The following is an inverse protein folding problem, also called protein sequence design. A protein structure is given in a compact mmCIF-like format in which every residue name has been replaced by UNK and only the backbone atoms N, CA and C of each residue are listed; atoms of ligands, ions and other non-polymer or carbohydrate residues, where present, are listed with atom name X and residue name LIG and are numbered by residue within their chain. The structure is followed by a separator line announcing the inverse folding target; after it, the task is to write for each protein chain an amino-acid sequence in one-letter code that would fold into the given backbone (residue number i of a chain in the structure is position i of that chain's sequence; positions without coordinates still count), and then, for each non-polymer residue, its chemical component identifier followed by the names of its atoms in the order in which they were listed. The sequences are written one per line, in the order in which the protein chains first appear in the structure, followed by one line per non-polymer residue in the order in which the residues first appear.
data_IF_300650418375
#
_entry.id   IF_300650418375
#
_cell.length_a   1.000
_cell.length_b   1.000
_cell.length_c   1.000
_cell.angle_alpha   90.00
_cell.angle_beta   90.00
_cell.angle_gamma   90.00
#
_symmetry.space_group_name_H-M   'P 1'
#
loop_
_entity.id
_entity.type
_entity.pdbx_description
1 polymer ?
2 polymer ?
3 non-polymer ?
#
# COMPACT_ATOMS: atom_id res chain seq x y z
N UNK A 6 -7.41 0.43 -6.02
CA UNK A 6 -6.44 -0.62 -6.25
C UNK A 6 -5.32 -0.61 -5.20
N UNK A 7 -4.70 -1.77 -5.00
CA UNK A 7 -3.71 -1.97 -3.94
C UNK A 7 -2.31 -2.23 -4.47
N UNK A 8 -1.29 -1.91 -3.65
CA UNK A 8 0.11 -2.03 -4.03
C UNK A 8 0.52 -3.50 -4.03
N UNK A 9 1.30 -3.93 -5.03
CA UNK A 9 1.55 -5.36 -5.30
C UNK A 9 2.14 -6.22 -4.17
N UNK A 10 3.16 -5.76 -3.46
CA UNK A 10 3.72 -6.61 -2.41
C UNK A 10 2.68 -6.97 -1.35
N UNK A 11 1.62 -6.16 -1.26
CA UNK A 11 0.60 -6.33 -0.23
C UNK A 11 -0.70 -7.04 -0.64
N UNK A 12 -0.81 -7.38 -1.92
CA UNK A 12 -1.99 -8.09 -2.38
C UNK A 12 -2.22 -9.39 -1.60
N UNK A 13 -1.17 -10.21 -1.44
CA UNK A 13 -1.33 -11.51 -0.77
C UNK A 13 -2.14 -11.42 0.53
N UNK A 14 -2.18 -10.25 1.13
CA UNK A 14 -2.97 -10.10 2.34
C UNK A 14 -4.44 -10.19 2.05
N UNK A 15 -4.79 -10.08 0.76
CA UNK A 15 -6.18 -10.02 0.29
C UNK A 15 -6.65 -11.38 -0.14
N UNK A 16 -7.68 -11.89 0.54
CA UNK A 16 -8.15 -13.25 0.26
C UNK A 16 -8.42 -13.53 -1.21
N UNK A 17 -9.23 -12.69 -1.84
CA UNK A 17 -9.55 -12.96 -3.24
C UNK A 17 -8.31 -13.01 -4.13
N UNK A 18 -7.20 -12.42 -3.70
CA UNK A 18 -6.01 -12.44 -4.55
C UNK A 18 -5.36 -13.80 -4.46
N UNK A 19 -5.25 -14.25 -3.22
CA UNK A 19 -4.69 -15.56 -2.93
C UNK A 19 -5.52 -16.60 -3.69
N UNK A 20 -6.84 -16.56 -3.52
CA UNK A 20 -7.75 -17.44 -4.26
C UNK A 20 -7.41 -17.37 -5.74
N UNK A 21 -7.38 -16.18 -6.28
CA UNK A 21 -7.11 -16.04 -7.69
C UNK A 21 -5.81 -16.72 -8.08
N UNK A 22 -4.94 -17.01 -7.12
CA UNK A 22 -3.67 -17.67 -7.49
C UNK A 22 -3.80 -19.13 -7.92
N UNK A 23 -4.96 -19.74 -7.65
CA UNK A 23 -5.11 -21.17 -7.86
C UNK A 23 -5.63 -21.41 -9.27
N UNK A 24 -4.76 -21.95 -10.10
CA UNK A 24 -5.07 -22.19 -11.50
C UNK A 24 -4.85 -23.66 -11.81
N UNK A 25 -5.94 -24.34 -12.13
CA UNK A 25 -5.92 -25.79 -12.30
C UNK A 25 -5.56 -26.49 -11.00
N UNK A 26 -6.07 -25.95 -9.90
CA UNK A 26 -6.08 -26.64 -8.63
C UNK A 26 -7.12 -27.74 -8.74
N UNK A 27 -6.68 -28.98 -8.58
CA UNK A 27 -7.59 -30.11 -8.71
C UNK A 27 -8.63 -30.25 -7.60
N UNK A 28 -8.48 -29.62 -6.44
CA UNK A 28 -9.46 -29.93 -5.41
C UNK A 28 -10.52 -28.88 -5.38
N UNK A 29 -11.69 -29.29 -5.89
CA UNK A 29 -12.76 -28.41 -6.32
C UNK A 29 -13.94 -28.88 -5.55
N UNK A 30 -15.15 -28.47 -5.92
CA UNK A 30 -16.24 -28.70 -5.02
C UNK A 30 -16.30 -30.15 -4.52
N UNK A 31 -16.78 -30.26 -3.28
CA UNK A 31 -16.91 -31.53 -2.60
C UNK A 31 -15.73 -31.73 -1.70
N UNK A 32 -14.62 -31.08 -2.03
CA UNK A 32 -13.35 -31.21 -1.31
C UNK A 32 -13.25 -30.34 -0.07
N UNK A 33 -12.42 -30.77 0.87
CA UNK A 33 -12.15 -29.96 2.05
C UNK A 33 -11.13 -28.86 1.72
N UNK A 34 -10.15 -29.17 0.89
CA UNK A 34 -9.26 -28.10 0.51
C UNK A 34 -9.57 -27.51 -0.85
N UNK A 35 -10.51 -26.55 -0.86
CA UNK A 35 -10.88 -25.80 -2.05
C UNK A 35 -10.01 -24.54 -2.12
N UNK A 36 -9.85 -23.96 -3.32
CA UNK A 36 -9.01 -22.76 -3.35
C UNK A 36 -9.51 -21.76 -2.31
N UNK A 37 -10.82 -21.60 -2.19
CA UNK A 37 -11.41 -20.74 -1.18
C UNK A 37 -10.89 -21.08 0.22
N UNK A 38 -11.01 -22.34 0.60
CA UNK A 38 -10.64 -22.79 1.93
C UNK A 38 -9.11 -22.66 2.16
N UNK A 39 -8.34 -22.85 1.09
CA UNK A 39 -6.90 -22.70 1.15
C UNK A 39 -6.57 -21.27 1.45
N UNK A 40 -7.12 -20.37 0.64
CA UNK A 40 -6.94 -18.95 0.85
C UNK A 40 -7.29 -18.58 2.28
N UNK A 41 -8.48 -18.91 2.74
CA UNK A 41 -8.83 -18.51 4.10
C UNK A 41 -7.81 -18.99 5.11
N UNK A 42 -6.97 -19.94 4.70
CA UNK A 42 -5.95 -20.45 5.58
C UNK A 42 -4.60 -19.80 5.32
N UNK A 43 -4.53 -18.96 4.30
CA UNK A 43 -3.29 -18.31 3.93
C UNK A 43 -2.43 -18.87 2.81
N UNK A 44 -2.86 -19.90 2.08
CA UNK A 44 -1.93 -20.41 1.08
C UNK A 44 -2.08 -19.79 -0.28
N UNK A 45 -1.12 -20.10 -1.12
CA UNK A 45 -0.97 -19.49 -2.41
C UNK A 45 -0.57 -20.66 -3.24
N UNK A 46 -0.92 -20.65 -4.51
CA UNK A 46 -0.49 -21.73 -5.33
C UNK A 46 0.79 -21.26 -5.93
N UNK A 47 1.80 -22.13 -5.92
CA UNK A 47 3.04 -21.81 -6.59
C UNK A 47 3.56 -23.07 -7.20
N UNK A 48 2.81 -23.63 -8.16
CA UNK A 48 3.04 -24.98 -8.70
C UNK A 48 4.29 -25.01 -9.55
N UNK A 49 4.96 -26.16 -9.56
CA UNK A 49 6.14 -26.39 -10.37
C UNK A 49 5.88 -27.65 -11.14
N UNK A 50 6.90 -28.22 -11.77
CA UNK A 50 6.75 -29.54 -12.35
C UNK A 50 6.70 -30.67 -11.33
N UNK A 51 7.82 -30.93 -10.66
CA UNK A 51 7.89 -32.06 -9.73
C UNK A 51 6.75 -32.04 -8.71
N UNK A 52 6.24 -30.84 -8.48
CA UNK A 52 5.31 -30.58 -7.39
C UNK A 52 4.20 -29.60 -7.80
N UNK A 53 3.34 -30.03 -8.73
CA UNK A 53 2.34 -29.12 -9.28
C UNK A 53 1.35 -28.69 -8.23
N UNK A 54 1.32 -29.40 -7.10
CA UNK A 54 0.32 -29.17 -6.07
C UNK A 54 0.84 -28.27 -4.98
N UNK A 55 2.04 -27.73 -5.20
CA UNK A 55 2.75 -26.93 -4.19
C UNK A 55 2.00 -25.69 -3.77
N UNK A 56 1.89 -25.52 -2.45
CA UNK A 56 1.21 -24.37 -1.87
C UNK A 56 2.13 -23.69 -0.85
N UNK A 57 2.10 -22.36 -0.80
CA UNK A 57 2.93 -21.61 0.14
C UNK A 57 2.13 -20.65 1.00
N UNK A 58 2.37 -20.65 2.33
CA UNK A 58 1.83 -19.57 3.18
C UNK A 58 2.50 -18.25 2.78
N UNK A 59 1.73 -17.18 2.72
CA UNK A 59 2.26 -15.90 2.26
C UNK A 59 2.97 -15.19 3.40
N UNK A 60 2.43 -15.35 4.60
CA UNK A 60 2.98 -14.81 5.82
C UNK A 60 4.29 -15.49 6.27
N UNK A 61 4.21 -16.75 6.67
CA UNK A 61 5.36 -17.49 7.18
C UNK A 61 6.13 -18.26 6.10
N UNK A 62 5.61 -18.24 4.89
CA UNK A 62 6.29 -18.82 3.76
C UNK A 62 6.54 -20.30 3.87
N UNK A 63 5.80 -20.96 4.73
CA UNK A 63 5.95 -22.39 4.85
C UNK A 63 5.37 -23.01 3.61
N UNK A 64 5.91 -24.15 3.19
CA UNK A 64 5.44 -24.80 1.98
C UNK A 64 4.98 -26.22 2.21
N UNK A 65 3.92 -26.61 1.53
CA UNK A 65 3.31 -27.94 1.69
C UNK A 65 2.86 -28.51 0.35
N UNK A 66 3.00 -29.82 0.21
CA UNK A 66 2.56 -30.54 -0.98
C UNK A 66 1.91 -31.87 -0.56
N UNK A 67 1.62 -32.73 -1.54
CA UNK A 67 0.97 -34.00 -1.26
C UNK A 67 -0.42 -33.78 -0.68
N UNK A 68 -1.19 -32.93 -1.34
CA UNK A 68 -2.55 -32.58 -0.92
C UNK A 68 -3.57 -33.66 -1.30
N UNK A 69 -4.56 -33.83 -0.43
CA UNK A 69 -5.60 -34.81 -0.63
C UNK A 69 -6.97 -34.21 -0.31
N UNK A 70 -8.02 -34.67 -0.99
CA UNK A 70 -9.34 -34.01 -1.00
C UNK A 70 -9.83 -33.68 0.40
N UNK A 71 -9.54 -34.55 1.36
CA UNK A 71 -10.08 -34.42 2.71
C UNK A 71 -9.32 -33.45 3.62
N UNK A 72 -8.17 -32.96 3.15
CA UNK A 72 -7.29 -32.12 3.98
C UNK A 72 -7.94 -30.77 4.34
N UNK A 73 -7.88 -30.41 5.62
CA UNK A 73 -8.35 -29.10 6.07
C UNK A 73 -7.14 -28.16 6.19
N UNK A 74 -7.02 -27.22 5.24
CA UNK A 74 -5.79 -26.45 5.10
C UNK A 74 -5.44 -25.68 6.37
N UNK A 75 -6.43 -25.19 7.10
CA UNK A 75 -6.21 -24.61 8.41
C UNK A 75 -5.44 -25.60 9.29
N UNK A 76 -6.06 -26.73 9.59
CA UNK A 76 -5.43 -27.74 10.45
C UNK A 76 -4.04 -28.23 10.02
N UNK A 77 -3.78 -28.24 8.72
CA UNK A 77 -2.42 -28.52 8.26
C UNK A 77 -1.49 -27.32 8.54
N UNK A 78 -2.02 -26.10 8.49
CA UNK A 78 -1.19 -24.94 8.72
C UNK A 78 -0.84 -24.97 10.19
N UNK A 79 -1.83 -25.15 11.06
CA UNK A 79 -1.58 -25.30 12.49
C UNK A 79 -0.61 -26.45 12.76
N UNK A 80 -0.83 -27.59 12.15
CA UNK A 80 0.07 -28.66 12.50
C UNK A 80 1.49 -28.43 12.04
N UNK A 81 1.65 -28.08 10.78
CA UNK A 81 2.98 -27.93 10.24
C UNK A 81 3.78 -26.73 10.72
N UNK A 82 3.13 -25.58 10.76
CA UNK A 82 3.75 -24.42 11.34
C UNK A 82 2.75 -23.86 12.29
N UNK A 83 3.06 -23.94 13.56
CA UNK A 83 2.17 -23.48 14.62
C UNK A 83 2.40 -22.01 14.90
N UNK A 84 3.61 -21.56 14.63
CA UNK A 84 4.01 -20.23 15.07
C UNK A 84 3.56 -19.07 14.21
N UNK A 85 2.89 -19.31 13.07
CA UNK A 85 2.55 -18.24 12.11
C UNK A 85 1.48 -17.30 12.64
N UNK A 86 1.81 -16.02 12.63
CA UNK A 86 1.00 -14.98 13.23
C UNK A 86 -0.33 -14.73 12.51
N UNK A 87 -0.36 -14.99 11.21
CA UNK A 87 -1.58 -14.87 10.43
C UNK A 87 -2.73 -15.69 11.02
N UNK A 88 -2.40 -16.89 11.46
CA UNK A 88 -3.35 -17.79 12.12
C UNK A 88 -4.04 -17.13 13.28
N UNK A 89 -3.39 -16.12 13.83
CA UNK A 89 -3.91 -15.41 15.00
C UNK A 89 -4.80 -14.26 14.59
N UNK A 90 -4.80 -13.92 13.31
CA UNK A 90 -5.62 -12.79 12.87
C UNK A 90 -7.05 -13.30 12.77
N UNK A 91 -7.88 -12.85 13.71
CA UNK A 91 -9.30 -13.19 13.72
C UNK A 91 -10.19 -12.24 12.91
N UNK A 92 -9.91 -10.94 13.05
CA UNK A 92 -10.57 -9.89 12.28
C UNK A 92 -10.22 -10.11 10.81
N UNK A 93 -11.15 -9.87 9.90
CA UNK A 93 -10.92 -10.25 8.52
C UNK A 93 -9.70 -9.55 7.88
N UNK A 94 -9.92 -8.33 7.39
CA UNK A 94 -8.86 -7.46 6.85
C UNK A 94 -9.09 -5.96 7.07
N UNK A 95 -10.18 -5.47 6.45
CA UNK A 95 -10.46 -4.05 6.36
C UNK A 95 -10.93 -3.48 7.66
N UNK A 96 -11.14 -4.33 8.65
CA UNK A 96 -11.51 -3.88 10.00
C UNK A 96 -10.28 -3.84 10.87
N UNK A 97 -9.16 -4.26 10.31
CA UNK A 97 -7.90 -4.18 10.99
C UNK A 97 -7.48 -2.72 11.05
N UNK A 98 -6.34 -2.47 11.67
CA UNK A 98 -5.85 -1.13 11.85
C UNK A 98 -4.58 -1.00 11.05
N UNK A 99 -4.26 0.24 10.67
CA UNK A 99 -3.05 0.45 9.90
C UNK A 99 -1.85 0.10 10.76
N UNK A 100 -1.93 0.41 12.03
CA UNK A 100 -0.89 0.02 12.95
C UNK A 100 -0.76 -1.49 12.95
N UNK A 101 -1.89 -2.14 13.20
CA UNK A 101 -1.98 -3.59 13.17
C UNK A 101 -1.48 -4.11 11.83
N UNK A 102 -1.91 -3.46 10.76
CA UNK A 102 -1.51 -3.93 9.45
C UNK A 102 0.00 -3.90 9.31
N UNK A 103 0.63 -2.81 9.70
CA UNK A 103 2.05 -2.70 9.47
C UNK A 103 2.91 -3.51 10.44
N UNK A 104 2.44 -3.74 11.66
CA UNK A 104 3.14 -4.72 12.51
C UNK A 104 3.14 -6.03 11.74
N UNK A 105 1.94 -6.41 11.30
CA UNK A 105 1.85 -7.63 10.54
C UNK A 105 2.90 -7.63 9.43
N UNK A 106 2.93 -6.61 8.60
CA UNK A 106 3.85 -6.65 7.46
C UNK A 106 5.32 -6.70 7.88
N UNK A 107 5.61 -6.21 9.07
CA UNK A 107 6.95 -6.34 9.60
C UNK A 107 7.24 -7.79 9.84
N UNK A 108 6.41 -8.45 10.66
CA UNK A 108 6.66 -9.88 10.94
C UNK A 108 6.78 -10.64 9.63
N UNK A 109 5.94 -10.31 8.67
CA UNK A 109 6.05 -10.89 7.34
C UNK A 109 7.44 -10.72 6.73
N UNK A 110 8.00 -9.52 6.81
CA UNK A 110 9.31 -9.29 6.18
C UNK A 110 10.45 -9.99 6.94
N UNK A 111 10.36 -9.96 8.26
CA UNK A 111 11.18 -10.83 9.09
C UNK A 111 11.11 -12.30 8.65
N UNK A 112 9.92 -12.89 8.69
CA UNK A 112 9.72 -14.29 8.24
C UNK A 112 10.29 -14.53 6.86
N UNK A 113 10.17 -13.53 5.98
CA UNK A 113 10.72 -13.69 4.63
C UNK A 113 12.20 -13.94 4.78
N UNK A 114 12.85 -13.04 5.52
CA UNK A 114 14.30 -13.17 5.75
C UNK A 114 14.73 -14.52 6.39
N UNK A 115 14.05 -14.93 7.46
CA UNK A 115 14.29 -16.26 8.04
C UNK A 115 14.29 -17.31 6.93
N UNK A 116 13.26 -17.26 6.08
CA UNK A 116 13.15 -18.21 4.98
C UNK A 116 14.39 -18.21 4.07
N UNK A 117 14.79 -17.06 3.51
CA UNK A 117 15.92 -17.17 2.57
C UNK A 117 17.18 -17.60 3.27
N UNK A 118 17.35 -17.22 4.54
CA UNK A 118 18.51 -17.74 5.24
C UNK A 118 18.41 -19.26 5.19
N UNK A 119 17.26 -19.79 5.60
CA UNK A 119 17.10 -21.25 5.60
C UNK A 119 17.46 -21.92 4.26
N UNK A 120 16.99 -21.34 3.17
CA UNK A 120 17.27 -21.97 1.89
C UNK A 120 18.73 -21.91 1.57
N UNK A 121 19.33 -20.75 1.83
CA UNK A 121 20.77 -20.59 1.68
C UNK A 121 21.54 -21.66 2.44
N UNK A 122 21.12 -21.93 3.67
CA UNK A 122 21.73 -22.99 4.47
C UNK A 122 21.63 -24.31 3.71
N UNK A 123 20.45 -24.58 3.15
CA UNK A 123 20.22 -25.86 2.49
C UNK A 123 21.09 -26.03 1.23
N UNK A 124 21.22 -24.99 0.42
CA UNK A 124 22.03 -25.13 -0.77
C UNK A 124 23.46 -25.36 -0.34
N UNK A 125 23.85 -24.64 0.72
CA UNK A 125 25.19 -24.78 1.27
C UNK A 125 25.46 -26.23 1.60
N UNK A 126 24.60 -26.81 2.44
CA UNK A 126 24.76 -28.20 2.83
C UNK A 126 24.78 -29.17 1.63
N UNK A 127 23.99 -28.89 0.60
CA UNK A 127 23.99 -29.75 -0.58
C UNK A 127 25.37 -29.78 -1.22
N UNK A 128 25.93 -28.58 -1.35
CA UNK A 128 27.23 -28.43 -2.00
C UNK A 128 28.32 -29.11 -1.17
N UNK A 129 28.23 -28.91 0.14
CA UNK A 129 29.14 -29.60 1.01
C UNK A 129 29.07 -31.11 0.71
N UNK A 130 27.88 -31.70 0.80
CA UNK A 130 27.74 -33.15 0.56
C UNK A 130 28.44 -33.54 -0.73
N UNK A 131 28.28 -32.72 -1.75
CA UNK A 131 28.97 -32.99 -3.03
C UNK A 131 30.49 -33.01 -2.93
N UNK A 132 31.09 -32.02 -2.28
CA UNK A 132 32.55 -32.01 -2.24
C UNK A 132 33.05 -33.15 -1.36
N UNK A 133 32.38 -33.36 -0.25
CA UNK A 133 32.71 -34.48 0.61
C UNK A 133 32.81 -35.74 -0.23
N UNK A 134 31.68 -36.10 -0.83
CA UNK A 134 31.61 -37.30 -1.65
C UNK A 134 32.79 -37.34 -2.62
N UNK A 135 33.00 -36.21 -3.27
CA UNK A 135 34.09 -36.07 -4.23
C UNK A 135 35.50 -36.23 -3.63
N UNK A 136 35.68 -36.00 -2.34
CA UNK A 136 37.00 -36.20 -1.73
C UNK A 136 37.17 -37.69 -1.42
N UNK A 137 36.10 -38.28 -0.90
CA UNK A 137 36.12 -39.71 -0.66
C UNK A 137 36.51 -40.51 -1.92
N UNK A 138 35.84 -40.29 -3.06
CA UNK A 138 36.27 -41.08 -4.22
C UNK A 138 37.73 -40.79 -4.63
N UNK A 139 38.29 -39.70 -4.11
CA UNK A 139 39.70 -39.43 -4.35
C UNK A 139 40.61 -39.93 -3.21
N UNK A 140 40.01 -40.59 -2.23
CA UNK A 140 40.80 -41.15 -1.15
C UNK A 140 40.80 -42.68 -1.18
N UNK B 6 9.11 -0.86 2.52
CA UNK B 6 8.55 0.05 3.52
C UNK B 6 7.05 0.29 3.31
N UNK B 7 6.66 1.56 3.24
CA UNK B 7 5.28 1.94 2.94
C UNK B 7 5.21 2.51 1.51
N UNK B 8 4.30 1.99 0.68
CA UNK B 8 4.24 2.23 -0.76
C UNK B 8 4.36 3.70 -1.07
N UNK B 9 5.28 4.08 -1.97
CA UNK B 9 5.44 5.54 -2.04
C UNK B 9 4.52 6.25 -3.03
N UNK B 10 3.26 5.82 -3.15
CA UNK B 10 2.25 6.70 -3.67
C UNK B 10 1.33 7.13 -2.54
N UNK B 11 1.47 6.45 -1.40
CA UNK B 11 0.58 6.67 -0.28
C UNK B 11 1.17 7.53 0.86
N UNK B 12 2.43 7.94 0.72
CA UNK B 12 3.12 8.68 1.77
C UNK B 12 2.52 10.05 2.12
N UNK B 13 1.98 10.75 1.13
CA UNK B 13 1.41 12.04 1.51
C UNK B 13 0.52 11.86 2.72
N UNK B 14 0.10 10.64 2.96
CA UNK B 14 -0.92 10.39 3.95
C UNK B 14 -0.42 10.51 5.37
N UNK B 15 0.89 10.60 5.53
CA UNK B 15 1.48 10.68 6.85
C UNK B 15 2.32 11.94 7.02
N UNK B 16 2.07 12.66 8.11
CA UNK B 16 2.67 13.98 8.35
C UNK B 16 4.14 13.95 7.99
N UNK B 17 4.85 12.97 8.52
CA UNK B 17 6.30 12.94 8.40
C UNK B 17 6.79 13.17 6.98
N UNK B 18 6.14 12.53 6.02
CA UNK B 18 6.48 12.76 4.63
C UNK B 18 6.10 14.19 4.27
N UNK B 19 4.95 14.63 4.76
CA UNK B 19 4.47 15.97 4.47
C UNK B 19 5.47 17.06 4.92
N UNK B 20 5.85 17.07 6.20
CA UNK B 20 6.90 17.99 6.67
C UNK B 20 8.15 17.81 5.82
N UNK B 21 8.56 16.57 5.62
CA UNK B 21 9.76 16.31 4.82
C UNK B 21 9.66 17.05 3.51
N UNK B 22 8.44 17.28 3.06
CA UNK B 22 8.22 17.94 1.79
C UNK B 22 8.66 19.42 1.81
N UNK B 23 8.78 19.97 3.01
CA UNK B 23 9.13 21.37 3.11
C UNK B 23 10.63 21.48 3.19
N UNK B 24 11.23 21.62 2.00
CA UNK B 24 12.68 21.72 1.87
C UNK B 24 13.22 23.04 2.36
N UNK B 25 12.55 24.11 1.93
CA UNK B 25 12.87 25.45 2.34
C UNK B 25 11.55 26.13 2.59
N UNK B 26 11.26 26.46 3.83
CA UNK B 26 10.01 27.15 4.13
C UNK B 26 10.33 28.46 4.81
N UNK B 27 9.81 29.57 4.30
CA UNK B 27 10.17 30.85 4.86
C UNK B 27 9.78 30.92 6.32
N UNK B 28 8.55 30.49 6.64
CA UNK B 28 8.07 30.60 8.01
C UNK B 28 8.74 29.57 8.94
N UNK B 29 8.98 29.98 10.19
CA UNK B 29 9.64 29.12 11.18
C UNK B 29 9.32 29.57 12.62
N UNK B 30 9.71 28.77 13.61
CA UNK B 30 9.35 29.12 14.97
C UNK B 30 9.26 30.64 15.18
N UNK B 31 8.22 31.07 15.89
CA UNK B 31 7.88 32.47 16.02
C UNK B 31 6.70 32.76 15.13
N UNK B 32 6.48 31.90 14.14
CA UNK B 32 5.39 32.02 13.19
C UNK B 32 4.35 30.93 13.39
N UNK B 33 3.10 31.22 13.04
CA UNK B 33 2.03 30.23 13.22
C UNK B 33 1.96 29.17 12.14
N UNK B 34 2.42 29.45 10.92
CA UNK B 34 2.44 28.37 9.95
C UNK B 34 3.84 27.84 9.69
N UNK B 35 4.21 26.85 10.49
CA UNK B 35 5.48 26.16 10.31
C UNK B 35 5.21 24.95 9.45
N UNK B 36 6.26 24.43 8.81
CA UNK B 36 6.08 23.19 8.07
C UNK B 36 5.30 22.13 8.86
N UNK B 37 5.40 22.12 10.18
CA UNK B 37 4.63 21.16 10.98
C UNK B 37 3.16 21.49 11.04
N UNK B 38 2.80 22.74 11.29
CA UNK B 38 1.40 23.13 11.29
C UNK B 38 0.81 23.00 9.90
N UNK B 39 1.63 23.25 8.87
CA UNK B 39 1.25 23.04 7.48
C UNK B 39 0.91 21.57 7.17
N UNK B 40 1.87 20.67 7.38
CA UNK B 40 1.63 19.26 7.15
C UNK B 40 0.43 18.80 7.96
N UNK B 41 0.39 19.23 9.20
CA UNK B 41 -0.72 18.87 10.08
C UNK B 41 -2.06 19.27 9.48
N UNK B 42 -2.02 20.24 8.58
CA UNK B 42 -3.22 20.71 7.91
C UNK B 42 -3.41 19.99 6.56
N UNK B 43 -2.46 19.12 6.24
CA UNK B 43 -2.47 18.41 4.99
C UNK B 43 -1.77 19.06 3.81
N UNK B 44 -1.00 20.13 4.04
CA UNK B 44 -0.26 20.75 2.93
C UNK B 44 1.07 20.09 2.55
N UNK B 45 1.42 20.29 1.28
CA UNK B 45 2.65 19.83 0.67
C UNK B 45 3.34 21.05 0.05
N UNK B 46 4.68 21.06 0.07
CA UNK B 46 5.43 22.17 -0.53
C UNK B 46 5.84 21.85 -1.95
N UNK B 47 5.22 22.53 -2.91
CA UNK B 47 5.44 22.29 -4.33
C UNK B 47 5.98 23.54 -5.03
N UNK B 48 7.22 23.89 -4.70
CA UNK B 48 7.82 25.21 -4.98
C UNK B 48 8.26 25.41 -6.42
N UNK B 49 8.21 26.64 -6.87
CA UNK B 49 8.70 26.97 -8.20
C UNK B 49 9.37 28.34 -8.21
N UNK B 50 9.93 28.73 -9.35
CA UNK B 50 10.57 30.04 -9.45
C UNK B 50 9.52 31.12 -9.22
N UNK B 51 8.43 31.03 -9.97
CA UNK B 51 7.41 32.07 -9.93
C UNK B 51 6.70 32.14 -8.59
N UNK B 52 6.61 31.00 -7.92
CA UNK B 52 6.01 30.96 -6.60
C UNK B 52 6.64 29.94 -5.66
N UNK B 53 7.81 30.26 -5.09
CA UNK B 53 8.26 29.18 -4.22
C UNK B 53 7.72 29.31 -2.80
N UNK B 54 6.49 29.79 -2.62
CA UNK B 54 5.75 29.58 -1.37
C UNK B 54 4.58 28.60 -1.53
N UNK B 55 4.44 28.05 -2.73
CA UNK B 55 3.26 27.27 -3.09
C UNK B 55 3.07 26.00 -2.26
N UNK B 56 1.89 25.89 -1.65
CA UNK B 56 1.51 24.70 -0.88
C UNK B 56 0.22 24.14 -1.46
N UNK B 57 0.05 22.82 -1.36
CA UNK B 57 -1.12 22.13 -1.90
C UNK B 57 -1.60 21.02 -0.98
N UNK B 58 -2.90 20.99 -0.69
CA UNK B 58 -3.46 19.90 0.11
C UNK B 58 -3.29 18.58 -0.65
N UNK B 59 -2.85 17.53 0.03
CA UNK B 59 -2.53 16.30 -0.68
C UNK B 59 -3.80 15.53 -0.94
N UNK B 60 -4.90 16.02 -0.38
CA UNK B 60 -6.14 15.27 -0.38
C UNK B 60 -7.10 15.83 -1.39
N UNK B 61 -7.45 17.11 -1.21
CA UNK B 61 -8.30 17.85 -2.14
C UNK B 61 -7.55 18.64 -3.21
N UNK B 62 -6.23 18.71 -3.13
CA UNK B 62 -5.43 19.28 -4.21
C UNK B 62 -5.58 20.79 -4.44
N UNK B 63 -6.39 21.42 -3.59
CA UNK B 63 -6.40 22.88 -3.55
C UNK B 63 -4.98 23.40 -3.36
N UNK B 64 -4.63 24.42 -4.13
CA UNK B 64 -3.31 25.03 -4.06
C UNK B 64 -3.47 26.41 -3.50
N UNK B 65 -2.48 26.88 -2.76
CA UNK B 65 -2.46 28.27 -2.39
C UNK B 65 -1.09 28.80 -1.98
N UNK B 66 -0.92 30.12 -2.12
CA UNK B 66 0.36 30.79 -2.01
C UNK B 66 0.13 32.08 -1.25
N UNK B 67 1.15 32.93 -1.22
CA UNK B 67 1.01 34.22 -0.58
C UNK B 67 0.71 34.02 0.88
N UNK B 68 1.29 32.96 1.43
CA UNK B 68 1.17 32.70 2.86
C UNK B 68 1.66 33.89 3.68
N UNK B 69 1.06 34.06 4.86
CA UNK B 69 1.45 35.10 5.81
C UNK B 69 1.80 34.44 7.15
N UNK B 70 2.85 34.95 7.81
CA UNK B 70 3.43 34.25 8.95
C UNK B 70 2.45 34.02 10.08
N UNK B 71 1.36 34.78 10.08
CA UNK B 71 0.33 34.60 11.12
C UNK B 71 -0.90 33.84 10.67
N UNK B 72 -0.93 33.42 9.40
CA UNK B 72 -2.00 32.54 8.93
C UNK B 72 -1.84 31.20 9.63
N UNK B 73 -2.95 30.64 10.11
CA UNK B 73 -2.95 29.28 10.65
C UNK B 73 -3.50 28.31 9.60
N UNK B 74 -2.64 27.40 9.14
CA UNK B 74 -2.90 26.57 7.97
C UNK B 74 -4.29 25.92 7.99
N UNK B 75 -4.82 25.66 9.17
CA UNK B 75 -6.09 24.96 9.29
C UNK B 75 -7.27 25.85 8.93
N UNK B 76 -7.29 27.08 9.44
CA UNK B 76 -8.40 27.98 9.12
C UNK B 76 -8.24 28.49 7.70
N UNK B 77 -7.00 28.72 7.28
CA UNK B 77 -6.74 29.06 5.90
C UNK B 77 -7.25 27.93 5.02
N UNK B 78 -7.25 26.69 5.55
CA UNK B 78 -7.71 25.51 4.80
C UNK B 78 -9.24 25.33 4.79
N UNK B 79 -9.91 25.66 5.89
CA UNK B 79 -11.37 25.63 5.89
C UNK B 79 -11.96 26.80 5.09
N UNK B 80 -11.29 27.95 5.12
CA UNK B 80 -11.84 29.13 4.44
C UNK B 80 -11.59 29.11 2.94
N UNK B 81 -10.95 28.07 2.44
CA UNK B 81 -10.75 27.92 1.01
C UNK B 81 -11.43 26.68 0.42
N UNK B 82 -11.02 25.48 0.85
CA UNK B 82 -11.82 24.28 0.53
C UNK B 82 -12.44 23.72 1.81
N UNK B 83 -13.74 23.91 1.96
CA UNK B 83 -14.42 23.45 3.15
C UNK B 83 -14.87 22.00 3.01
N UNK B 84 -14.93 21.51 1.76
CA UNK B 84 -15.44 20.19 1.49
C UNK B 84 -14.42 19.08 1.60
N UNK B 85 -13.21 19.45 2.00
CA UNK B 85 -12.12 18.52 2.16
C UNK B 85 -12.48 17.49 3.25
N UNK B 86 -12.37 16.22 2.93
CA UNK B 86 -12.73 15.19 3.90
C UNK B 86 -11.63 15.09 4.94
N UNK B 87 -10.39 15.26 4.49
CA UNK B 87 -9.24 15.13 5.35
C UNK B 87 -9.44 15.96 6.61
N UNK B 88 -10.00 17.14 6.43
CA UNK B 88 -10.35 18.00 7.56
C UNK B 88 -11.26 17.30 8.55
N UNK B 89 -12.09 16.37 8.07
CA UNK B 89 -13.05 15.69 8.95
C UNK B 89 -12.35 14.60 9.75
N UNK B 90 -11.16 14.19 9.30
CA UNK B 90 -10.48 13.08 9.94
C UNK B 90 -9.74 13.57 11.15
N UNK B 91 -10.21 13.14 12.32
CA UNK B 91 -9.66 13.58 13.61
C UNK B 91 -8.74 12.56 14.33
N UNK B 92 -8.52 11.41 13.70
CA UNK B 92 -7.80 10.28 14.28
C UNK B 92 -6.42 10.10 13.63
N UNK B 93 -5.43 9.64 14.37
CA UNK B 93 -4.12 9.43 13.75
C UNK B 93 -4.22 8.37 12.65
N UNK B 94 -3.41 8.54 11.62
CA UNK B 94 -3.34 7.62 10.50
C UNK B 94 -3.30 6.17 11.00
N UNK B 95 -2.34 5.87 11.86
CA UNK B 95 -2.16 4.50 12.35
C UNK B 95 -3.43 3.97 13.02
N UNK B 96 -4.28 4.84 13.57
CA UNK B 96 -5.51 4.34 14.19
C UNK B 96 -6.66 4.28 13.20
N UNK B 97 -6.36 4.52 11.92
CA UNK B 97 -7.35 4.33 10.86
C UNK B 97 -7.60 2.87 10.53
N UNK B 98 -8.87 2.54 10.30
CA UNK B 98 -9.25 1.21 9.81
C UNK B 98 -9.00 1.05 8.32
N UNK B 99 -8.71 -0.19 7.89
CA UNK B 99 -8.30 -0.37 6.50
C UNK B 99 -9.43 0.05 5.58
N UNK B 100 -10.65 -0.10 6.07
CA UNK B 100 -11.82 0.29 5.33
C UNK B 100 -11.88 1.80 5.25
N UNK B 101 -11.79 2.46 6.41
CA UNK B 101 -11.74 3.90 6.47
C UNK B 101 -10.63 4.43 5.56
N UNK B 102 -9.42 3.90 5.71
CA UNK B 102 -8.33 4.36 4.87
C UNK B 102 -8.60 4.15 3.40
N UNK B 103 -9.21 3.03 3.04
CA UNK B 103 -9.45 2.75 1.64
C UNK B 103 -10.50 3.68 1.06
N UNK B 104 -11.55 3.91 1.83
CA UNK B 104 -12.58 4.87 1.46
C UNK B 104 -11.90 6.22 1.20
N UNK B 105 -11.07 6.65 2.15
CA UNK B 105 -10.29 7.87 1.98
C UNK B 105 -9.50 7.89 0.67
N UNK B 106 -8.69 6.87 0.43
CA UNK B 106 -7.86 6.91 -0.76
C UNK B 106 -8.71 7.00 -2.03
N UNK B 107 -9.89 6.36 -1.99
CA UNK B 107 -10.88 6.46 -3.06
C UNK B 107 -11.19 7.91 -3.29
N UNK B 108 -11.74 8.55 -2.27
CA UNK B 108 -12.12 9.95 -2.39
C UNK B 108 -10.98 10.81 -2.91
N UNK B 109 -9.79 10.60 -2.39
CA UNK B 109 -8.64 11.28 -2.92
C UNK B 109 -8.58 11.12 -4.43
N UNK B 110 -8.41 9.89 -4.90
CA UNK B 110 -8.22 9.67 -6.33
C UNK B 110 -9.30 10.35 -7.15
N UNK B 111 -10.52 10.33 -6.63
CA UNK B 111 -11.59 11.06 -7.27
C UNK B 111 -11.27 12.55 -7.38
N UNK B 112 -10.99 13.18 -6.24
CA UNK B 112 -10.66 14.60 -6.21
C UNK B 112 -9.54 14.93 -7.18
N UNK B 113 -8.59 14.02 -7.32
CA UNK B 113 -7.50 14.21 -8.26
C UNK B 113 -8.14 14.34 -9.62
N UNK B 114 -8.95 13.36 -9.96
CA UNK B 114 -9.64 13.35 -11.25
C UNK B 114 -10.41 14.64 -11.50
N UNK B 115 -11.32 15.01 -10.58
CA UNK B 115 -12.03 16.28 -10.70
C UNK B 115 -11.09 17.46 -10.95
N UNK B 116 -9.93 17.49 -10.31
CA UNK B 116 -9.01 18.61 -10.52
C UNK B 116 -8.52 18.60 -11.94
N UNK B 117 -8.13 17.42 -12.42
CA UNK B 117 -7.58 17.39 -13.76
C UNK B 117 -8.63 17.74 -14.80
N UNK B 118 -9.86 17.30 -14.56
CA UNK B 118 -11.01 17.59 -15.42
C UNK B 118 -11.27 19.09 -15.45
N UNK B 119 -11.35 19.72 -14.29
CA UNK B 119 -11.56 21.16 -14.26
C UNK B 119 -10.49 21.78 -15.11
N UNK B 120 -9.29 21.23 -15.01
CA UNK B 120 -8.18 21.82 -15.75
C UNK B 120 -8.33 21.74 -17.25
N UNK B 121 -8.58 20.53 -17.74
CA UNK B 121 -8.83 20.30 -19.17
C UNK B 121 -10.00 21.15 -19.67
N UNK B 122 -10.99 21.34 -18.82
CA UNK B 122 -12.17 22.13 -19.16
C UNK B 122 -11.76 23.56 -19.46
N UNK B 123 -11.06 24.16 -18.52
CA UNK B 123 -10.57 25.52 -18.72
C UNK B 123 -9.67 25.65 -19.95
N UNK B 124 -8.67 24.79 -20.07
CA UNK B 124 -7.79 24.81 -21.23
C UNK B 124 -8.61 24.81 -22.55
N UNK B 125 -9.57 23.90 -22.63
CA UNK B 125 -10.42 23.81 -23.80
C UNK B 125 -11.20 25.09 -24.03
N UNK B 126 -11.78 25.65 -22.97
CA UNK B 126 -12.52 26.90 -23.10
C UNK B 126 -11.64 27.98 -23.71
N UNK B 127 -10.45 28.14 -23.18
CA UNK B 127 -9.52 29.12 -23.73
C UNK B 127 -9.34 28.91 -25.23
N UNK B 128 -8.97 27.68 -25.61
CA UNK B 128 -8.73 27.44 -27.01
C UNK B 128 -9.99 27.74 -27.84
N UNK B 129 -11.14 27.38 -27.30
CA UNK B 129 -12.44 27.65 -27.90
C UNK B 129 -12.53 29.13 -28.24
N UNK B 130 -12.26 29.98 -27.24
CA UNK B 130 -12.42 31.42 -27.46
C UNK B 130 -11.39 31.98 -28.46
N UNK B 131 -10.18 31.43 -28.45
CA UNK B 131 -9.20 31.84 -29.44
C UNK B 131 -9.74 31.60 -30.85
N UNK B 132 -10.06 30.34 -31.12
CA UNK B 132 -10.56 29.94 -32.44
C UNK B 132 -11.74 30.77 -32.85
N UNK B 133 -12.64 31.00 -31.90
CA UNK B 133 -13.82 31.79 -32.23
C UNK B 133 -13.43 33.19 -32.66
N UNK B 134 -12.65 33.87 -31.82
CA UNK B 134 -12.18 35.20 -32.17
C UNK B 134 -11.61 35.20 -33.59
N UNK B 135 -10.66 34.32 -33.87
CA UNK B 135 -10.04 34.31 -35.19
C UNK B 135 -11.09 34.27 -36.27
N UNK B 136 -12.01 33.32 -36.13
CA UNK B 136 -13.02 33.22 -37.15
C UNK B 136 -13.94 34.45 -37.23
N UNK B 137 -14.03 35.19 -36.14
CA UNK B 137 -14.81 36.41 -36.15
C UNK B 137 -14.05 37.52 -36.88
N UNK B 138 -12.76 37.63 -36.60
CA UNK B 138 -11.88 38.55 -37.31
C UNK B 138 -12.02 38.34 -38.80
N UNK B 139 -12.00 37.09 -39.24
CA UNK B 139 -12.15 36.81 -40.66
C UNK B 139 -13.49 37.27 -41.27
N UNK B 140 -14.48 37.56 -40.43
CA UNK B 140 -15.80 37.98 -40.94
C UNK B 140 -15.79 39.35 -41.65
N UNK C 1 -1.23 -33.62 3.63
CA UNK C 1 -0.16 -32.79 3.07
C UNK C 1 1.11 -32.86 3.90
N UNK C 2 2.25 -32.61 3.27
CA UNK C 2 3.56 -32.69 3.93
C UNK C 2 4.43 -31.49 3.55
N UNK C 3 5.36 -31.11 4.42
CA UNK C 3 6.35 -30.08 4.10
C UNK C 3 7.11 -30.49 2.84
N UNK C 4 7.58 -29.51 2.06
CA UNK C 4 8.31 -29.80 0.83
C UNK C 4 9.37 -30.85 1.04
N UNK D 1 -3.85 33.83 2.93
CA UNK D 1 -3.42 33.13 1.71
C UNK D 1 -4.48 33.15 0.60
N UNK D 2 -4.04 33.05 -0.65
CA UNK D 2 -4.92 33.24 -1.80
C UNK D 2 -4.78 32.11 -2.82
N UNK D 3 -5.87 31.79 -3.51
CA UNK D 3 -5.90 30.69 -4.46
C UNK D 3 -5.11 30.99 -5.73
N UNK D 4 -4.32 30.01 -6.19
CA UNK D 4 -3.49 30.18 -7.37
C UNK D 4 -4.30 30.72 -8.56
X LIG E 1 1.87 -18.92 7.91
X LIG F 1 -7.79 19.65 1.58
#
# INVERSE_FOLDING_TARGET
GMGAPTLPPAWQPFLKDHRISTFKNWPFLEGCACTPERMAEAGFIHCPTENEPDLAQCFFCFYELEGWEPDDDPIEEHKKWSSGCAFLSVKKQFEELTLGEFLKLDRERAKNKIAKETNNKKKEFEETAKKVRRAIEQLAAMD
GMGAPTLPPAWQPFLKDHRISTFKNWPFLEGCACTPERMAEAGFIHCPTENEPDLAQCFFCFYELEGWEPDDDPIEEHKKWSSGCAFLSVKKQFEELTLGEFLKLDRERAKNKIAKETNNKKKEFEETAKKVRRAIEQLAAMD
ARTKQTARKS
ARTKQTARKS
ZN ZN
ZN ZN
#
